data_IF_420939058112
#
_entry.id   IF_420939058112
#
_cell.length_a   1.000
_cell.length_b   1.000
_cell.length_c   1.000
_cell.angle_alpha   90.00
_cell.angle_beta   90.00
_cell.angle_gamma   90.00
#
_symmetry.space_group_name_H-M   'P 1'
#
loop_
_entity.id
_entity.type
_entity.pdbx_description
1 polymer ?
#
# COMPACT_ATOMS: atom_id res chain seq x y z
N UNK A 1 -10.70 5.57 -18.17
CA UNK A 1 -9.54 4.87 -17.84
C UNK A 1 -10.04 3.74 -16.65
N UNK A 2 -9.52 2.70 -16.88
CA UNK A 2 -10.48 1.55 -15.65
C UNK A 2 -10.05 2.19 -14.21
N UNK A 3 -8.60 2.81 -14.01
CA UNK A 3 -7.98 3.43 -13.37
C UNK A 3 -8.90 4.64 -12.54
N UNK A 4 -9.83 5.42 -13.06
CA UNK A 4 -11.01 6.17 -13.01
C UNK A 4 -12.25 5.35 -12.37
N UNK A 5 -12.37 3.86 -12.43
CA UNK A 5 -13.56 3.18 -11.53
C UNK A 5 -13.28 3.39 -10.25
N UNK A 6 -11.41 3.18 -9.95
CA UNK A 6 -11.15 3.12 -8.62
C UNK A 6 -11.03 4.16 -7.42
N UNK A 7 -12.22 4.02 -6.59
CA UNK A 7 -12.50 5.17 -5.77
C UNK A 7 -12.26 4.88 -4.48
N UNK A 8 -12.41 3.89 -4.47
CA UNK A 8 -12.23 3.25 -2.65
C UNK A 8 -11.45 1.81 -2.02
N UNK A 9 -11.17 1.46 -1.51
CA UNK A 9 -10.52 -0.19 -0.66
C UNK A 9 -11.55 -1.02 -1.58
N UNK A 10 -10.94 -2.20 -1.99
CA UNK A 10 -11.89 -3.00 -2.66
C UNK A 10 -12.36 -3.15 -4.42
N UNK A 11 -12.66 -1.53 -4.70
CA UNK A 11 -12.98 -1.88 -6.37
C UNK A 11 -12.41 -2.19 -7.03
N UNK A 12 -10.99 -2.49 -7.18
CA UNK A 12 -10.22 -3.44 -7.90
C UNK A 12 -11.13 -5.10 -8.54
N UNK A 13 -11.74 -5.59 -6.83
CA UNK A 13 -12.17 -6.69 -7.26
C UNK A 13 -13.51 -6.60 -8.28
N UNK A 14 -13.55 -5.47 -8.94
CA UNK A 14 -14.61 -5.30 -9.85
C UNK A 14 -14.33 -5.28 -11.15
N UNK A 15 -13.06 -4.97 -11.27
CA UNK A 15 -12.22 -5.15 -12.51
C UNK A 15 -12.33 -6.73 -13.41
N UNK A 16 -12.31 -6.58 -14.50
CA UNK A 16 -12.38 -8.05 -15.12
C UNK A 16 -10.97 -8.96 -15.16
N UNK A 17 -10.64 -9.86 -14.57
CA UNK A 17 -9.53 -10.32 -14.78
C UNK A 17 -8.75 -10.09 -16.23
N UNK A 18 -9.10 -10.31 -16.99
CA UNK A 18 -8.66 -9.96 -19.05
C UNK A 18 -8.41 -8.01 -18.66
N UNK A 19 -8.67 -7.11 -17.85
CA UNK A 19 -8.63 -6.33 -17.94
C UNK A 19 -7.53 -5.39 -17.16
N UNK A 20 -6.82 -6.97 -15.87
CA UNK A 20 -5.30 -6.15 -14.79
C UNK A 20 -4.15 -6.02 -15.35
N UNK A 21 -3.79 -6.08 -16.64
CA UNK A 21 -2.78 -5.57 -17.14
C UNK A 21 -2.91 -4.48 -17.67
N UNK A 22 -3.98 -3.72 -18.35
CA UNK A 22 -4.31 -2.75 -18.75
C UNK A 22 -4.35 -1.69 -17.21
N UNK A 23 -5.00 -1.75 -16.35
CA UNK A 23 -5.07 -1.53 -15.13
C UNK A 23 -3.37 -0.84 -14.26
N UNK A 24 -2.86 -2.31 -14.67
CA UNK A 24 -1.33 -2.16 -14.01
C UNK A 24 -0.41 -1.01 -14.95
N UNK A 25 -0.64 -1.03 -16.39
CA UNK A 25 -0.10 -0.04 -16.95
C UNK A 25 -0.63 1.53 -16.89
N UNK A 26 -2.03 1.71 -16.58
CA UNK A 26 -2.58 3.33 -16.21
C UNK A 26 -2.09 3.52 -14.95
N UNK A 27 -2.13 2.79 -14.12
CA UNK A 27 -1.33 2.99 -12.35
C UNK A 27 0.41 3.48 -12.70
N UNK A 28 1.24 2.91 -13.78
CA UNK A 28 2.60 3.35 -13.77
C UNK A 28 2.82 4.65 -14.88
N UNK A 29 1.93 4.77 -15.51
CA UNK A 29 1.52 5.79 -16.31
C UNK A 29 1.19 7.17 -15.65
N UNK A 30 0.06 7.26 -14.47
CA UNK A 30 0.08 7.80 -13.70
C UNK A 30 1.23 8.14 -12.70
N UNK A 31 2.06 6.99 -11.89
CA UNK A 31 3.16 7.37 -11.43
C UNK A 31 3.76 7.95 -11.80
N UNK A 32 4.70 8.34 -13.39
CA UNK A 32 5.31 8.41 -13.93
C UNK A 32 5.58 10.05 -13.45
N UNK A 33 3.65 10.26 -14.44
CA UNK A 33 3.42 11.35 -14.58
C UNK A 33 3.40 12.15 -13.71
N UNK A 34 2.55 12.16 -12.00
CA UNK A 34 2.55 12.74 -10.92
C UNK A 34 4.08 12.42 -10.01
N UNK A 35 4.57 11.47 -9.67
CA UNK A 35 5.99 11.46 -9.21
C UNK A 35 7.41 12.34 -10.04
N UNK A 36 6.61 12.74 -11.54
CA UNK A 36 8.21 13.12 -12.20
C UNK A 36 7.50 15.07 -11.65
N UNK A 37 6.14 15.42 -11.36
CA UNK A 37 5.96 17.00 -10.97
C UNK A 37 6.17 16.67 -9.64
N UNK A 38 5.99 16.16 -8.67
CA UNK A 38 5.58 16.32 -6.95
C UNK A 38 7.16 15.85 -6.45
N UNK A 39 8.11 14.69 -7.47
CA UNK A 39 8.78 14.36 -6.35
C UNK A 39 8.27 12.78 -5.60
N UNK A 40 9.66 11.40 -5.31
CA UNK A 40 8.78 10.83 -4.65
C UNK A 40 9.91 9.71 -5.10
N UNK A 41 9.59 8.40 -4.58
CA UNK A 41 9.72 6.92 -4.60
C UNK A 41 9.56 6.56 -5.87
N UNK A 42 10.54 6.26 -7.64
CA UNK A 42 9.25 6.26 -8.72
C UNK A 42 9.76 4.64 -8.72
N UNK A 43 11.05 4.27 -9.12
CA UNK A 43 11.44 2.73 -9.10
C UNK A 43 10.96 1.92 -7.95
N UNK A 44 10.83 2.26 -6.97
CA UNK A 44 10.15 0.89 -5.84
C UNK A 44 8.90 1.08 -5.98
N UNK A 45 8.40 1.95 -6.58
CA UNK A 45 6.84 1.95 -6.57
C UNK A 45 6.53 1.03 -8.34
N UNK A 46 7.19 1.67 -9.28
CA UNK A 46 6.87 0.35 -10.53
C UNK A 46 7.24 -0.51 -10.29
N UNK A 47 8.24 -1.43 -9.23
CA UNK A 47 8.56 -2.46 -8.85
C UNK A 47 7.67 -3.28 -8.70
N UNK A 48 6.14 -2.79 -7.49
CA UNK A 48 5.39 -3.47 -6.88
C UNK A 48 3.61 -3.01 -6.85
N UNK A 49 3.79 -2.62 -8.15
CA UNK A 49 2.45 -2.32 -9.32
C UNK A 49 1.54 -3.59 -8.96
N UNK A 50 2.41 -5.09 -9.83
CA UNK A 50 1.02 -6.36 -9.99
C UNK A 50 1.40 -6.68 -8.55
N UNK A 51 2.37 -6.78 -7.43
CA UNK A 51 2.03 -7.16 -6.41
C UNK A 51 0.91 -6.39 -5.18
N UNK A 52 0.69 -5.07 -5.93
CA UNK A 52 0.05 -4.61 -4.87
C UNK A 52 -1.14 -4.91 -5.17
N UNK A 53 -1.84 -4.68 -6.66
CA UNK A 53 -2.92 -5.23 -7.00
C UNK A 53 -3.00 -6.59 -6.51
N UNK A 54 -2.54 -7.66 -6.75
CA UNK A 54 -2.56 -9.43 -6.15
C UNK A 54 -3.22 -9.09 -5.02
N UNK A 55 -2.53 -8.21 -3.70
CA UNK A 55 -2.80 -8.18 -2.38
C UNK A 55 -4.29 -7.07 -2.59
N UNK A 56 -4.55 -6.42 -3.31
CA UNK A 56 -5.77 -5.73 -2.51
C UNK A 56 -7.21 -7.00 -3.65
N UNK A 57 -6.26 -7.75 -4.94
CA UNK A 57 -7.41 -8.39 -4.69
C UNK A 57 -7.77 -9.48 -4.32
N UNK A 58 -6.82 -10.04 -2.84
CA UNK A 58 -6.84 -11.26 -2.09
C UNK A 58 -7.22 -10.73 -0.93
N UNK A 59 -7.34 -9.65 0.00
CA UNK A 59 -7.27 -8.95 0.89
C UNK A 59 -8.68 -7.93 0.82
N UNK A 60 -9.73 -8.13 1.94
CA UNK A 60 -10.89 -7.40 1.88
C UNK A 60 -10.36 -6.22 3.04
N UNK A 61 -9.88 -4.99 2.54
CA UNK A 61 -9.67 -3.86 2.66
C UNK A 61 -10.85 -3.08 3.92
N UNK A 62 -11.03 -2.38 4.56
CA UNK A 62 -9.77 -1.88 5.69
C UNK A 62 -9.92 -3.23 6.66
N UNK A 63 -10.67 -3.97 6.64
CA UNK A 63 -10.62 -5.45 7.84
C UNK A 63 -9.30 -5.93 7.62
N UNK A 64 -9.02 -6.61 6.83
CA UNK A 64 -7.54 -7.43 6.59
C UNK A 64 -6.76 -5.77 6.68
N UNK A 65 -5.03 -6.46 6.71
CA UNK A 65 -4.45 -5.43 7.29
C UNK A 65 -3.07 -5.92 6.24
N UNK A 66 -2.64 -4.57 5.36
CA UNK A 66 -1.39 -4.77 4.58
C UNK A 66 -0.32 -3.86 5.57
N UNK A 67 0.61 -4.31 6.13
CA UNK A 67 1.91 -3.48 6.80
C UNK A 67 3.32 -3.05 5.83
N UNK A 68 3.24 -2.11 5.83
CA UNK A 68 4.12 -1.57 4.51
C UNK A 68 5.57 -1.56 5.44
N UNK A 69 6.82 -1.59 4.93
CA UNK A 69 8.18 -1.60 5.45
C UNK A 69 8.70 -0.50 4.94
N UNK A 70 9.13 0.78 5.73
CA UNK A 70 9.52 1.93 5.43
C UNK A 70 8.27 2.48 4.60
N UNK A 71 7.40 2.21 3.49
CA UNK A 71 6.13 2.90 3.52
C UNK A 71 6.25 3.29 1.89
N UNK A 72 7.71 3.77 1.22
CA UNK A 72 7.90 4.26 0.44
C UNK A 72 7.54 3.94 -1.07
N UNK A 73 7.06 2.87 -0.87
CA UNK A 73 6.50 1.74 -2.35
C UNK A 73 4.91 1.58 -2.10
N UNK A 74 4.50 2.06 -1.10
CA UNK A 74 3.16 2.37 -1.09
C UNK A 74 2.02 3.09 -2.03
N UNK A 75 2.46 3.45 -2.95
CA UNK A 75 1.96 4.92 -3.58
C UNK A 75 0.83 3.97 -4.64
N UNK A 76 0.98 2.90 -5.02
CA UNK A 76 -0.23 2.14 -5.80
C UNK A 76 -1.41 1.51 -4.64
N UNK A 77 -1.30 1.51 -3.62
CA UNK A 77 -1.79 1.37 -2.19
C UNK A 77 -2.69 2.42 -2.00
N UNK A 78 -2.06 3.41 -1.91
CA UNK A 78 -2.92 4.91 -1.84
C UNK A 78 -3.55 5.05 -2.94
N UNK A 79 -3.14 4.99 -3.81
CA UNK A 79 -4.47 4.73 -5.76
C UNK A 79 -5.27 3.85 -5.13
N UNK A 80 -5.16 2.96 -4.75
CA UNK A 80 -6.29 1.60 -4.90
C UNK A 80 -6.53 1.52 -3.42
N UNK A 81 -6.98 2.52 -2.74
CA UNK A 81 -7.66 3.24 -1.32
C UNK A 81 -8.75 4.41 -1.49
N UNK A 82 -8.45 4.85 -3.21
CA UNK A 82 -8.91 5.98 -3.28
C UNK A 82 -8.58 7.05 -2.93
N UNK A 83 -7.25 7.43 -2.57
CA UNK A 83 -6.24 8.58 -2.51
C UNK A 83 -6.13 8.82 -4.06
N UNK A 84 -6.30 8.56 -5.10
CA UNK A 84 -5.69 8.85 -6.40
C UNK A 84 -5.29 10.54 -7.00
N UNK A 85 -6.71 11.27 -5.95
CA UNK A 85 -7.06 12.28 -6.64
C UNK A 85 -6.26 13.40 -5.84
N UNK A 86 -5.35 13.17 -4.63
CA UNK A 86 -4.75 13.81 -4.14
C UNK A 86 -3.31 13.85 -4.18
N UNK A 87 -3.22 12.94 -5.44
CA UNK A 87 -1.34 13.32 -5.00
C UNK A 87 -1.08 14.29 -6.07
N UNK A 88 -1.88 15.08 -6.58
CA UNK A 88 -1.05 16.41 -6.97
C UNK A 88 -0.31 17.54 -5.64
N UNK A 89 -1.00 16.83 -4.40
CA UNK A 89 -0.10 17.59 -3.07
C UNK A 89 0.36 16.38 -2.69
N UNK A 90 0.98 15.27 -3.16
CA UNK A 90 1.65 14.39 -2.08
C UNK A 90 2.89 14.50 -1.99
N UNK A 91 3.40 14.78 -0.91
CA UNK A 91 4.77 15.21 0.49
C UNK A 91 4.69 16.62 -0.17
N UNK A 92 3.56 17.37 0.08
CA UNK A 92 3.51 18.79 0.29
C UNK A 92 2.74 19.08 1.56
N UNK A 93 2.51 20.43 2.36
CA UNK A 93 1.99 20.61 3.20
C UNK A 93 0.75 20.39 3.30
N UNK A 94 -0.21 19.83 3.76
CA UNK A 94 -1.66 19.65 4.17
C UNK A 94 -1.98 18.66 2.79
N UNK A 95 -1.14 17.62 2.55
CA UNK A 95 -1.68 16.99 1.03
C UNK A 95 -1.35 15.44 2.19
N UNK A 96 -0.99 14.40 1.25
CA UNK A 96 -0.59 13.18 1.68
C UNK A 96 0.63 13.03 1.55
N UNK A 97 0.35 11.96 2.68
CA UNK A 97 2.31 11.77 2.93
C UNK A 97 2.58 10.86 2.16
N UNK A 98 4.15 10.85 1.60
CA UNK A 98 5.01 10.08 1.08
C UNK A 98 4.54 8.01 1.19
N UNK A 99 4.73 7.96 2.62
CA UNK A 99 4.20 6.95 3.85
C UNK A 99 2.81 6.80 3.95
N UNK A 100 2.96 5.51 4.36
CA UNK A 100 1.38 5.05 5.09
C UNK A 100 0.92 6.18 6.51
N UNK A 101 -0.23 6.32 6.88
CA UNK A 101 -0.32 7.28 7.65
C UNK A 101 -1.25 6.71 8.51
N UNK A 102 -2.00 6.23 9.37
CA UNK A 102 -3.35 6.15 9.94
C UNK A 102 -4.34 7.26 9.73
N UNK A 103 -4.12 8.15 9.94
CA UNK A 103 -4.62 9.52 9.90
C UNK A 103 -5.41 9.88 8.34
N UNK A 104 -4.92 8.93 7.33
CA UNK A 104 -5.04 9.40 5.92
C UNK A 104 -6.10 8.42 5.65
N UNK A 105 -6.28 7.30 6.40
CA UNK A 105 -7.32 6.29 5.75
C UNK A 105 -6.79 5.05 7.12
N UNK A 106 -8.25 3.99 6.82
CA UNK A 106 -7.93 2.55 7.50
C UNK A 106 -7.78 1.95 7.10
N UNK A 107 -7.16 1.74 5.70
CA UNK A 107 -6.43 0.95 5.36
C UNK A 107 -5.25 1.04 5.47
N UNK A 108 -4.56 2.32 6.06
CA UNK A 108 -2.90 2.22 6.76
C UNK A 108 -3.07 1.92 7.92
N UNK A 109 -2.89 0.85 8.67
CA UNK A 109 -3.04 0.10 9.91
C UNK A 109 -1.88 0.51 10.75
N UNK A 110 -0.95 1.13 10.25
CA UNK A 110 0.34 1.32 10.78
C UNK A 110 1.02 2.49 10.52
N UNK A 111 1.59 3.51 10.99
CA UNK A 111 2.47 4.59 10.26
C UNK A 111 3.72 4.31 10.48
N UNK A 112 4.26 4.26 8.88
CA UNK A 112 5.67 3.69 8.35
C UNK A 112 6.75 4.53 8.26
N UNK A 113 8.09 4.31 7.97
CA UNK A 113 9.26 5.06 7.69
C UNK A 113 10.29 4.59 8.36
N UNK A 114 10.32 3.71 9.41
CA UNK A 114 11.71 3.25 9.83
C UNK A 114 11.79 1.90 8.77
N UNK A 115 12.63 1.22 8.77
CA UNK A 115 12.81 -0.03 8.09
C UNK A 115 13.07 -1.08 9.16
N UNK A 116 12.45 -2.35 8.58
CA UNK A 116 12.51 -3.47 9.47
C UNK A 116 11.29 -3.88 10.68
N UNK A 117 10.24 -3.15 10.44
CA UNK A 117 9.68 -2.80 11.34
C UNK A 117 8.07 -3.65 11.03
N UNK A 118 8.09 -3.31 10.10
CA UNK A 118 6.55 -4.48 9.87
C UNK A 118 6.28 -5.62 10.06
N UNK A 119 7.28 -6.23 9.97
CA UNK A 119 7.13 -8.14 10.40
C UNK A 119 6.72 -7.76 12.21
N UNK A 120 7.32 -7.00 13.01
CA UNK A 120 6.79 -7.22 14.25
C UNK A 120 5.44 -6.38 14.73
N UNK A 121 4.56 -5.22 13.63
CA UNK A 121 3.64 -4.87 13.73
C UNK A 121 2.90 -5.22 13.28
N UNK A 122 2.95 -6.35 11.94
CA UNK A 122 2.04 -7.03 11.70
C UNK A 122 1.83 -8.38 12.33
N UNK A 123 2.95 -8.93 13.18
CA UNK A 123 2.73 -10.30 14.07
C UNK A 123 2.16 -9.62 15.64
N UNK A 124 1.97 -8.67 15.77
CA UNK A 124 1.10 -7.91 17.03
C UNK A 124 -0.16 -7.42 16.72
N UNK A 125 -0.49 -6.85 15.09
CA UNK A 125 -2.03 -7.27 14.86
C UNK A 125 -2.68 -8.33 14.63
N UNK A 126 -1.71 -9.66 13.97
CA UNK A 126 -2.52 -10.73 14.05
C UNK A 126 -2.43 -11.25 15.11
N UNK A 127 -1.67 -11.20 16.67
CA UNK A 127 -1.88 -11.72 17.85
C UNK A 127 -3.48 -10.92 18.24
N UNK A 128 -3.08 -9.79 18.13
CA UNK A 128 -4.35 -9.13 18.73
C UNK A 128 -5.65 -9.66 18.02
N UNK A 129 -5.59 -10.05 16.75
CA UNK A 129 -6.64 -10.39 16.21
C UNK A 129 -7.26 -12.11 16.46
N UNK A 130 -5.76 -12.51 16.67
CA UNK A 130 -5.95 -14.10 17.34
C UNK A 130 -6.71 -13.66 18.60
N UNK A 131 -6.37 -13.29 19.42
CA UNK A 131 -6.66 -12.85 21.17
C UNK A 131 -8.56 -12.51 20.70
N UNK A 132 -8.55 -11.87 20.16
CA UNK A 132 -10.12 -11.14 19.55
C UNK A 132 -10.90 -12.13 19.45
N UNK A 133 -10.53 -13.34 18.61
CA UNK A 133 -11.11 -14.26 17.78
C UNK A 133 -11.69 -13.57 16.37
N UNK A 134 -10.86 -12.79 15.64
CA UNK A 134 -11.07 -11.71 14.50
C UNK A 134 -10.38 -12.85 13.60
N UNK A 135 -11.01 -13.62 12.16
CA UNK A 135 -10.24 -14.34 11.46
C UNK A 135 -10.27 -12.97 10.45
N UNK A 136 -8.90 -12.38 10.28
CA UNK A 136 -8.77 -11.20 9.34
C UNK A 136 -7.03 -11.53 8.91
N UNK A 137 -6.67 -11.40 7.88
CA UNK A 137 -5.34 -11.81 7.56
C UNK A 137 -4.60 -10.70 7.26
N UNK A 138 -3.26 -10.44 8.00
CA UNK A 138 -2.64 -9.46 8.09
C UNK A 138 -1.12 -9.87 7.18
N UNK A 139 -0.71 -9.16 6.02
CA UNK A 139 0.68 -8.74 5.02
C UNK A 139 1.23 -8.32 5.54
N UNK A 140 2.65 -8.48 6.05
CA UNK A 140 4.04 -7.59 5.70
C UNK A 140 4.52 -7.35 4.06
N UNK A 141 4.86 -6.25 3.53
CA UNK A 141 5.44 -6.00 3.05
C UNK A 141 6.70 -5.08 2.72
N UNK A 142 7.79 -6.49 2.54
CA UNK A 142 9.26 -6.01 3.06
C UNK A 142 9.90 -6.19 2.25
N UNK A 143 11.00 -5.08 1.50
CA UNK A 143 12.17 -5.32 0.75
C UNK A 143 13.18 -6.11 1.54
N UNK A 144 14.05 -6.51 0.32
CA UNK A 144 15.18 -7.63 0.44
C UNK A 144 16.43 -6.70 1.80
N UNK A 145 16.52 -5.78 1.34
CA UNK A 145 17.66 -4.68 2.27
C UNK A 145 17.18 -4.18 3.31
N UNK A 146 15.88 -4.36 3.90
CA UNK A 146 15.44 -4.00 5.13
C UNK A 146 14.69 -5.24 5.69
N UNK A 147 14.91 -6.47 4.72
CA UNK A 147 14.86 -7.96 5.86
C UNK A 147 16.33 -8.34 6.40
N UNK A 148 16.87 -7.51 6.09
CA UNK A 148 18.55 -8.08 6.68
C UNK A 148 18.33 -7.29 7.93
N UNK A 149 17.57 -6.61 8.51
CA UNK A 149 17.92 -5.64 9.44
C UNK A 149 17.78 -6.56 10.86
N UNK A 150 18.09 -6.10 12.41
CA UNK A 150 18.01 -7.00 13.25
C UNK A 150 16.78 -7.24 13.72
N UNK A 151 15.74 -6.10 13.85
CA UNK A 151 14.30 -6.01 13.96
C UNK A 151 13.54 -6.82 13.49
N UNK A 152 13.57 -7.24 12.11
CA UNK A 152 12.96 -8.45 11.59
C UNK A 152 13.41 -9.51 12.03
N UNK A 153 14.61 -10.20 12.30
CA UNK A 153 14.66 -11.40 12.89
C UNK A 153 14.36 -11.36 14.57
N UNK A 154 13.60 -10.36 15.44
CA UNK A 154 13.67 -10.76 16.78
C UNK A 154 11.93 -10.71 16.94
N UNK A 155 10.99 -10.47 15.51
CA UNK A 155 9.96 -11.14 15.39
C UNK A 155 9.46 -12.45 14.76
#
# INVERSE_FOLDING_TARGET
MLLDEIKGPNDIKKIEKEDYGILAEEIREFLIDRISECGGHLASNLGVVELTMALHLSLDLPDDKIVWDVGHQAYTHKILTGRKDEFNKLRKYGGISGFPKRRESDCDPFGTGHSSTSISAALGIASGFKIKHIDNTVAAVIGDGAFTGGMAYEA
#
